data_IF_138256822444
#
_entry.id   IF_138256822444
#
_cell.length_a   1.000
_cell.length_b   1.000
_cell.length_c   1.000
_cell.angle_alpha   90.00
_cell.angle_beta   90.00
_cell.angle_gamma   90.00
#
_symmetry.space_group_name_H-M   'P 1'
#
loop_
_entity.id
_entity.type
_entity.pdbx_description
1 polymer ?
#
# COMPACT_ATOMS: atom_id res chain seq x y z
N UNK A 1 -5.51 32.80 14.79
CA UNK A 1 -4.67 33.21 13.88
C UNK A 1 -3.07 33.94 14.76
N UNK A 2 -3.36 32.59 15.57
CA UNK A 2 -2.09 32.95 16.25
C UNK A 2 -1.06 31.41 15.38
N UNK A 3 -1.73 30.46 14.97
CA UNK A 3 -0.86 28.95 14.61
C UNK A 3 -0.53 28.85 13.28
N UNK A 4 -1.27 29.66 12.19
CA UNK A 4 -0.41 29.63 11.08
C UNK A 4 1.27 30.23 10.84
N UNK A 5 2.02 30.82 11.68
CA UNK A 5 3.13 31.10 12.00
C UNK A 5 4.34 30.80 12.67
N UNK A 6 3.75 29.40 13.41
CA UNK A 6 4.79 28.36 13.82
C UNK A 6 5.49 27.47 12.77
N UNK A 7 4.59 27.12 12.01
CA UNK A 7 4.82 25.67 11.14
C UNK A 7 5.87 26.07 9.93
N UNK A 8 6.45 27.67 9.70
CA UNK A 8 7.65 27.98 8.72
C UNK A 8 8.72 27.20 9.09
N UNK A 9 9.22 27.31 10.69
CA UNK A 9 10.36 28.05 10.86
C UNK A 9 10.86 26.42 11.51
N UNK A 10 10.27 25.08 11.48
CA UNK A 10 10.71 23.67 12.00
C UNK A 10 11.61 23.19 10.71
N UNK A 11 12.77 22.86 11.51
CA UNK A 11 13.81 22.19 11.00
C UNK A 11 13.28 20.74 10.43
N UNK A 12 14.17 20.40 9.09
CA UNK A 12 13.53 18.80 8.92
C UNK A 12 13.93 17.77 9.70
N UNK A 13 14.57 17.97 10.78
CA UNK A 13 15.51 17.12 12.31
C UNK A 13 14.11 17.27 13.47
N UNK A 14 13.72 18.47 13.53
CA UNK A 14 12.80 18.76 14.19
C UNK A 14 11.28 18.23 14.26
N UNK A 15 10.67 18.25 12.47
CA UNK A 15 9.71 18.17 12.48
C UNK A 15 9.85 15.89 12.10
N UNK A 16 10.88 15.57 12.13
CA UNK A 16 10.84 14.10 12.01
C UNK A 16 10.39 14.10 13.48
N UNK A 17 10.92 14.55 14.72
CA UNK A 17 10.52 14.28 15.94
C UNK A 17 9.08 14.61 16.06
N UNK A 18 8.94 15.56 16.07
CA UNK A 18 7.23 15.84 15.93
C UNK A 18 6.43 14.92 14.80
N UNK A 19 6.38 14.23 14.12
CA UNK A 19 5.69 13.45 13.39
C UNK A 19 5.43 12.14 13.95
N UNK A 20 6.78 11.75 14.55
CA UNK A 20 6.65 10.52 15.79
C UNK A 20 5.58 11.13 16.94
N UNK A 21 5.24 11.72 17.43
CA UNK A 21 4.23 12.59 18.50
C UNK A 21 3.04 12.47 18.35
N UNK A 22 3.04 13.55 17.05
CA UNK A 22 1.49 14.12 16.15
C UNK A 22 1.59 14.15 14.51
N UNK A 23 0.82 13.20 13.81
CA UNK A 23 0.79 13.14 12.70
C UNK A 23 0.42 14.24 11.82
N UNK A 24 -0.25 15.70 12.38
CA UNK A 24 -0.83 16.80 12.13
C UNK A 24 0.86 17.44 11.42
N UNK A 25 1.57 17.20 12.48
CA UNK A 25 3.01 17.40 11.72
C UNK A 25 3.69 17.51 9.59
N UNK A 26 3.41 16.35 9.35
CA UNK A 26 3.38 15.45 8.27
C UNK A 26 2.81 16.29 7.23
N UNK A 27 2.04 17.12 7.47
CA UNK A 27 0.89 18.06 6.87
C UNK A 27 2.04 19.25 6.32
N UNK A 28 3.00 19.89 7.05
CA UNK A 28 3.88 20.75 6.67
C UNK A 28 4.80 19.81 5.95
N UNK A 29 5.60 18.65 5.99
CA UNK A 29 6.29 18.31 4.98
C UNK A 29 5.71 18.47 3.61
N UNK A 30 4.47 17.64 3.80
CA UNK A 30 3.76 17.66 2.22
C UNK A 30 3.79 18.89 1.85
N UNK A 31 3.25 19.99 2.35
CA UNK A 31 3.19 21.62 1.62
C UNK A 31 4.67 21.69 1.37
N UNK A 32 5.27 21.96 2.14
CA UNK A 32 7.06 22.36 1.39
C UNK A 32 6.97 21.80 0.26
N UNK A 33 6.91 20.27 0.14
CA UNK A 33 7.77 19.40 -0.59
C UNK A 33 6.98 19.23 -1.94
N UNK A 34 5.86 19.48 -2.03
CA UNK A 34 4.71 18.80 -3.06
C UNK A 34 4.72 19.50 -4.26
N UNK A 35 4.73 21.31 -4.21
CA UNK A 35 5.11 21.63 -5.55
C UNK A 35 6.90 21.38 -6.06
N UNK A 36 7.69 20.82 -5.51
CA UNK A 36 8.82 20.83 -5.56
C UNK A 36 9.00 19.30 -6.45
N UNK A 37 8.60 18.27 -5.83
CA UNK A 37 8.33 17.01 -6.16
C UNK A 37 7.33 16.92 -7.56
N UNK A 38 6.47 17.59 -7.47
CA UNK A 38 5.59 17.71 -8.76
C UNK A 38 6.49 18.24 -10.19
N UNK A 39 7.27 19.37 -9.95
CA UNK A 39 8.04 20.07 -10.62
C UNK A 39 9.27 18.76 -10.96
N UNK A 40 9.89 18.15 -9.95
CA UNK A 40 11.09 16.84 -10.50
C UNK A 40 10.50 16.16 -11.12
N UNK A 41 9.14 15.60 -10.79
CA UNK A 41 8.72 14.68 -11.56
C UNK A 41 8.10 14.20 -13.38
N UNK A 42 7.30 16.31 -13.36
CA UNK A 42 7.12 16.77 -14.67
C UNK A 42 8.53 16.53 -15.67
N UNK A 43 9.57 17.34 -14.97
CA UNK A 43 11.04 17.15 -16.06
C UNK A 43 11.54 15.78 -16.28
N UNK A 44 10.85 14.89 -15.38
CA UNK A 44 11.82 13.71 -15.50
C UNK A 44 11.26 13.00 -16.53
N UNK A 45 9.41 13.36 -16.69
CA UNK A 45 8.73 12.22 -17.23
C UNK A 45 8.49 13.56 -18.92
N UNK A 46 9.81 14.44 -19.07
CA UNK A 46 8.86 15.42 -19.99
C UNK A 46 8.17 15.60 -20.23
N UNK A 47 7.16 15.87 -18.85
CA UNK A 47 5.35 16.48 -19.23
C UNK A 47 4.48 15.19 -19.63
N UNK A 48 5.10 13.81 -20.04
CA UNK A 48 3.97 13.33 -20.67
C UNK A 48 2.82 11.98 -19.81
N UNK A 49 3.11 12.29 -18.50
CA UNK A 49 2.37 11.79 -17.20
C UNK A 49 1.48 12.76 -16.88
N UNK A 50 0.10 12.57 -16.60
CA UNK A 50 -0.44 13.59 -16.22
C UNK A 50 -0.09 14.11 -14.44
N UNK A 51 -0.54 15.52 -14.32
CA UNK A 51 -0.80 15.89 -12.63
C UNK A 51 -1.65 14.93 -11.70
N UNK A 52 -2.50 14.66 -12.20
CA UNK A 52 -3.14 13.93 -11.04
C UNK A 52 -2.26 12.16 -11.08
N UNK A 53 -1.70 12.15 -11.89
CA UNK A 53 -0.95 11.09 -11.66
C UNK A 53 0.64 11.03 -10.85
N UNK A 54 0.78 11.96 -10.76
CA UNK A 54 2.29 12.78 -10.31
C UNK A 54 1.62 13.20 -9.29
N UNK A 55 0.13 13.59 -8.80
CA UNK A 55 0.17 13.65 -7.65
C UNK A 55 0.07 12.62 -6.97
N UNK A 56 -0.73 11.63 -7.32
CA UNK A 56 -1.24 9.90 -6.77
C UNK A 56 0.30 9.64 -6.29
N UNK A 57 1.53 9.51 -7.19
CA UNK A 57 2.98 9.20 -6.79
C UNK A 57 3.43 9.55 -5.64
N UNK A 58 3.04 11.30 -5.76
CA UNK A 58 3.27 12.20 -4.63
C UNK A 58 3.14 11.28 -3.24
N UNK A 59 1.46 11.63 -3.14
CA UNK A 59 0.77 10.76 -2.23
C UNK A 59 1.26 9.76 -1.54
N UNK A 60 1.66 8.73 -2.56
CA UNK A 60 2.26 7.48 -2.08
C UNK A 60 3.79 7.81 -1.46
N UNK A 61 4.22 8.24 -1.76
CA UNK A 61 5.70 9.29 -1.24
C UNK A 61 5.72 9.67 0.17
N UNK A 62 4.59 10.50 0.77
CA UNK A 62 4.21 11.19 1.42
C UNK A 62 3.74 9.55 2.94
N UNK A 63 2.81 8.59 2.05
CA UNK A 63 2.54 7.54 2.96
C UNK A 63 3.92 7.16 3.82
N UNK A 64 4.76 6.61 2.69
CA UNK A 64 6.11 5.83 3.13
C UNK A 64 6.58 6.57 3.97
N UNK A 65 6.87 7.72 3.88
CA UNK A 65 7.64 8.55 4.76
C UNK A 65 7.02 8.68 6.00
N UNK A 66 6.02 8.63 5.76
CA UNK A 66 5.14 8.64 7.39
C UNK A 66 5.26 6.92 8.20
N UNK A 67 4.96 6.39 7.44
CA UNK A 67 5.05 4.56 7.86
C UNK A 67 6.51 4.16 8.11
N UNK A 68 7.87 4.79 7.58
CA UNK A 68 8.89 4.81 7.72
C UNK A 68 8.97 5.58 9.13
N UNK A 69 8.62 6.77 9.58
CA UNK A 69 8.47 7.44 10.41
C UNK A 69 8.26 7.11 12.04
N UNK A 70 7.08 6.44 11.76
CA UNK A 70 6.45 5.64 12.73
C UNK A 70 6.98 3.71 13.16
N UNK A 71 7.42 3.81 12.05
CA UNK A 71 8.31 2.23 12.50
C UNK A 71 9.54 2.99 13.58
N UNK A 72 9.47 3.66 13.29
CA UNK A 72 10.48 4.25 13.92
C UNK A 72 12.07 3.92 14.00
N UNK A 73 12.80 3.36 12.96
CA UNK A 73 13.60 2.72 12.58
C UNK A 73 14.28 4.14 11.37
N UNK A 74 13.56 4.56 11.01
CA UNK A 74 13.93 5.61 10.01
C UNK A 74 14.86 6.63 10.56
N UNK A 75 15.82 6.81 10.03
CA UNK A 75 16.81 7.93 10.25
C UNK A 75 16.85 8.93 8.93
N UNK A 76 16.63 9.86 8.86
CA UNK A 76 16.53 11.23 7.92
C UNK A 76 17.92 11.33 7.51
N UNK A 77 18.78 11.20 6.61
CA UNK A 77 19.94 11.13 6.14
C UNK A 77 20.31 12.19 5.26
N UNK A 78 19.11 12.78 4.39
CA UNK A 78 19.34 13.80 3.35
C UNK A 78 17.89 14.74 3.90
N UNK A 79 17.58 16.01 3.47
CA UNK A 79 16.47 16.74 3.83
C UNK A 79 15.21 16.05 2.83
N UNK A 80 13.93 16.40 3.90
CA UNK A 80 12.82 15.52 3.30
C UNK A 80 12.43 15.76 2.03
N UNK A 81 12.55 17.02 1.36
CA UNK A 81 12.65 17.28 -0.26
C UNK A 81 13.54 16.01 -0.91
N UNK A 82 14.85 15.64 -0.17
CA UNK A 82 15.52 15.22 -1.62
C UNK A 82 14.96 13.51 -1.07
N UNK A 83 14.61 13.20 0.35
CA UNK A 83 14.08 11.88 0.45
C UNK A 83 12.48 11.68 -1.00
N UNK A 84 11.73 12.26 -0.23
CA UNK A 84 10.99 12.97 -0.96
C UNK A 84 11.21 12.06 -2.97
N UNK A 85 11.66 13.33 -3.45
CA UNK A 85 12.33 13.21 -4.82
C UNK A 85 12.67 11.58 -4.97
N UNK A 86 13.49 10.94 -3.91
CA UNK A 86 13.99 9.59 -4.11
C UNK A 86 12.90 8.46 -4.63
N UNK A 87 11.82 8.78 -3.28
CA UNK A 87 11.01 7.43 -3.59
C UNK A 87 9.83 7.83 -4.57
N UNK A 88 9.45 9.31 -5.03
CA UNK A 88 8.65 9.80 -6.39
C UNK A 88 9.30 9.21 -7.35
N UNK A 89 11.12 9.38 -7.46
CA UNK A 89 11.93 8.62 -8.72
C UNK A 89 11.74 7.51 -8.95
N UNK A 90 11.66 6.29 -8.14
CA UNK A 90 11.71 4.97 -8.09
C UNK A 90 10.07 4.24 -8.10
N UNK A 91 9.51 5.17 -7.55
CA UNK A 91 7.83 4.69 -7.90
C UNK A 91 7.19 5.00 -9.40
N UNK A 92 8.10 6.20 -9.88
CA UNK A 92 7.54 6.05 -11.61
C UNK A 92 8.59 5.70 -12.31
N UNK A 93 9.98 5.36 -12.15
CA UNK A 93 10.39 3.79 -12.43
C UNK A 93 10.02 2.72 -12.62
N UNK A 94 9.72 2.76 -11.58
CA UNK A 94 8.62 0.82 -11.49
C UNK A 94 7.38 1.08 -12.10
N UNK A 95 6.46 2.55 -12.31
CA UNK A 95 5.58 2.56 -13.00
C UNK A 95 5.58 2.11 -14.76
N UNK A 96 7.08 3.18 -14.93
CA UNK A 96 7.12 3.19 -16.74
C UNK A 96 7.96 2.06 -17.00
N UNK A 97 8.51 1.19 -16.45
CA UNK A 97 9.18 -0.71 -16.07
C UNK A 97 8.05 -1.08 -16.69
N UNK A 98 6.64 -1.46 -16.20
CA UNK A 98 5.35 -1.95 -16.11
C UNK A 98 4.68 -1.67 -17.49
N UNK A 99 4.80 -0.41 -17.62
CA UNK A 99 3.76 0.14 -18.63
C UNK A 99 4.54 -0.10 -20.47
N UNK A 100 5.83 -0.50 -20.43
CA UNK A 100 6.61 -0.07 -21.16
C UNK A 100 6.92 1.11 -22.31
N UNK A 101 6.58 2.32 -21.36
CA UNK A 101 7.26 3.67 -21.46
C UNK A 101 8.32 3.98 -21.82
N UNK A 102 9.42 3.92 -22.83
CA UNK A 102 9.93 4.80 -22.71
C UNK A 102 10.41 6.31 -23.02
N UNK A 103 11.12 6.76 -21.47
CA UNK A 103 11.37 7.53 -21.23
C UNK A 103 13.24 8.38 -22.00
N UNK A 104 13.01 8.99 -22.30
CA UNK A 104 14.30 9.82 -22.94
C UNK A 104 15.09 10.46 -22.05
N UNK A 105 14.96 10.04 -20.12
CA UNK A 105 15.42 10.50 -19.00
C UNK A 105 16.80 10.30 -19.32
N UNK A 106 18.08 11.29 -19.54
CA UNK A 106 19.37 11.75 -19.04
C UNK A 106 19.29 11.91 -18.14
N UNK A 107 19.99 10.84 -16.82
CA UNK A 107 20.11 10.97 -15.38
C UNK A 107 21.55 12.24 -15.35
N UNK A 108 20.89 13.78 -15.07
CA UNK A 108 21.44 14.47 -15.02
C UNK A 108 22.00 15.24 -13.19
N UNK A 109 21.75 14.39 -12.34
CA UNK A 109 22.00 15.13 -11.05
C UNK A 109 22.91 13.60 -10.27
N UNK A 110 24.15 13.50 -10.45
CA UNK A 110 25.39 12.73 -8.76
C UNK A 110 24.70 13.91 -8.17
N UNK A 111 24.02 15.02 -7.57
CA UNK A 111 24.17 16.17 -7.27
C UNK A 111 23.99 16.28 -5.96
N UNK A 112 24.56 15.23 -5.09
CA UNK A 112 24.47 14.98 -3.52
C UNK A 112 24.23 16.66 -2.80
N UNK A 113 23.61 17.64 -3.64
CA UNK A 113 23.68 19.20 -3.12
C UNK A 113 22.40 19.05 -2.50
N UNK A 114 22.49 19.18 -1.00
CA UNK A 114 21.26 19.09 -0.43
C UNK A 114 20.46 20.89 -0.25
N UNK A 115 21.13 21.26 -0.85
CA UNK A 115 20.59 22.75 -1.36
C UNK A 115 19.71 22.29 -2.66
N UNK A 116 19.93 22.09 -3.27
CA UNK A 116 18.96 21.50 -4.95
C UNK A 116 17.52 20.87 -4.18
N UNK A 117 16.82 21.75 -4.99
CA UNK A 117 15.16 20.96 -4.73
C UNK A 117 15.17 20.36 -5.53
N UNK A 118 15.79 19.66 -6.85
CA UNK A 118 15.70 18.62 -7.65
C UNK A 118 16.60 17.35 -7.37
N UNK A 119 17.25 17.67 -6.03
CA UNK A 119 18.20 16.67 -5.72
C UNK A 119 17.64 15.33 -5.44
N UNK A 120 18.25 14.31 -5.37
CA UNK A 120 17.61 13.09 -5.47
C UNK A 120 18.62 12.03 -4.57
N UNK A 121 18.21 10.72 -3.76
CA UNK A 121 19.65 9.92 -3.75
C UNK A 121 19.24 8.58 -4.14
N UNK A 122 19.77 8.12 -5.17
CA UNK A 122 19.28 7.01 -6.15
C UNK A 122 19.61 5.85 -5.01
N UNK A 123 20.13 5.61 -3.95
CA UNK A 123 20.10 4.58 -2.60
C UNK A 123 18.65 4.36 -2.04
N UNK A 124 17.78 5.43 -1.88
CA UNK A 124 16.52 5.59 -1.40
C UNK A 124 15.73 4.91 -2.44
N UNK A 125 15.48 3.74 -2.33
CA UNK A 125 14.28 2.69 -3.28
C UNK A 125 13.75 2.42 -2.49
N UNK A 126 13.08 3.33 -1.38
CA UNK A 126 11.58 2.87 -0.88
C UNK A 126 10.09 3.33 -1.80
N UNK A 127 9.37 1.94 -1.85
CA UNK A 127 8.25 2.11 -2.69
C UNK A 127 6.74 1.48 -1.66
N UNK A 128 5.75 2.24 -1.67
CA UNK A 128 4.66 1.15 -1.52
C UNK A 128 4.32 0.11 -1.61
N UNK A 129 4.29 -0.83 -1.19
CA UNK A 129 4.27 -2.18 -1.82
C UNK A 129 2.92 -1.91 -3.09
N UNK A 130 2.85 -2.48 -4.25
CA UNK A 130 1.96 -2.66 -4.67
C UNK A 130 1.19 -3.39 -4.54
N UNK A 131 -0.18 -3.09 -4.01
CA UNK A 131 -1.45 -4.16 -3.74
C UNK A 131 -1.33 -4.97 -4.86
N UNK A 132 -1.04 -6.45 -4.52
CA UNK A 132 -0.52 -7.48 -5.21
C UNK A 132 -2.06 -7.78 -5.89
N UNK A 133 -2.24 -7.69 -7.60
CA UNK A 133 -3.42 -7.72 -7.59
C UNK A 133 -3.20 -8.65 -8.65
N UNK A 134 -2.12 -9.47 -8.79
CA UNK A 134 -1.75 -10.96 -9.32
C UNK A 134 -2.74 -11.70 -9.03
N UNK A 135 -3.44 -11.71 -7.25
CA UNK A 135 -4.59 -12.45 -6.62
C UNK A 135 -5.48 -11.77 -7.29
N UNK A 136 -5.87 -10.66 -7.65
CA UNK A 136 -6.90 -10.47 -7.99
C UNK A 136 -8.21 -11.06 -8.77
N UNK A 137 -7.57 -11.94 -9.88
CA UNK A 137 -8.61 -13.42 -10.48
C UNK A 137 -8.62 -14.18 -9.66
N UNK A 138 -7.73 -14.20 -8.57
CA UNK A 138 -8.27 -15.89 -7.78
C UNK A 138 -9.06 -15.64 -6.89
N UNK A 139 -8.86 -13.87 -6.10
CA UNK A 139 -10.12 -13.63 -5.34
C UNK A 139 -11.77 -13.11 -6.06
N UNK A 140 -11.48 -12.78 -7.21
CA UNK A 140 -13.06 -13.23 -7.57
C UNK A 140 -13.99 -14.44 -7.90
N UNK A 141 -12.59 -15.30 -8.27
CA UNK A 141 -12.97 -16.44 -8.37
C UNK A 141 -13.11 -17.28 -6.76
N UNK A 142 -12.91 -16.86 -5.96
CA UNK A 142 -12.96 -17.18 -4.42
C UNK A 142 -14.68 -16.65 -4.14
N UNK A 143 -14.83 -14.96 -4.24
CA UNK A 143 -15.74 -14.74 -4.10
C UNK A 143 -17.12 -14.82 -4.57
N UNK A 144 -17.06 -15.20 -6.27
CA UNK A 144 -17.95 -16.17 -6.70
C UNK A 144 -18.34 -17.16 -6.67
N UNK A 145 -17.54 -17.99 -6.26
CA UNK A 145 -17.16 -19.34 -5.84
C UNK A 145 -18.28 -19.26 -4.03
N UNK A 146 -18.04 -19.05 -3.42
CA UNK A 146 -18.70 -18.20 -2.43
C UNK A 146 -20.23 -18.11 -2.62
N UNK A 147 -20.42 -16.72 -3.32
CA UNK A 147 -22.07 -17.04 -3.38
C UNK A 147 -22.80 -18.30 -4.50
N UNK A 148 -21.94 -18.62 -5.07
CA UNK A 148 -22.46 -20.09 -5.77
C UNK A 148 -23.04 -20.98 -4.72
N UNK A 149 -21.84 -21.27 -3.77
CA UNK A 149 -22.11 -22.14 -2.48
C UNK A 149 -23.16 -21.85 -1.54
N UNK A 150 -23.28 -19.99 -1.29
CA UNK A 150 -24.50 -19.57 -0.57
C UNK A 150 -25.82 -19.68 -1.28
N UNK A 151 -26.07 -19.48 -2.78
CA UNK A 151 -27.25 -20.35 -3.54
C UNK A 151 -27.46 -21.47 -3.50
N UNK A 152 -26.69 -22.43 -3.79
CA UNK A 152 -26.46 -23.65 -3.78
C UNK A 152 -27.09 -24.52 -2.55
N UNK A 153 -27.07 -23.57 -1.25
CA UNK A 153 -27.77 -24.12 -0.26
C UNK A 153 -26.75 -25.03 1.19
N UNK A 154 -27.00 -25.51 2.01
CA UNK A 154 -26.40 -26.38 3.26
C UNK A 154 -25.16 -25.18 4.00
N UNK A 155 -25.31 -25.75 5.13
CA UNK A 155 -24.17 -25.65 6.05
C UNK A 155 -22.61 -25.34 5.31
N UNK A 156 -22.15 -25.26 4.35
CA UNK A 156 -21.00 -24.96 3.98
C UNK A 156 -20.46 -23.43 4.12
N UNK A 157 -21.24 -22.48 3.36
CA UNK A 157 -21.25 -21.17 3.49
C UNK A 157 -21.10 -20.66 4.79
N UNK A 158 -21.97 -20.91 5.44
CA UNK A 158 -22.16 -20.66 7.22
C UNK A 158 -20.69 -21.06 7.93
N UNK A 159 -20.67 -22.52 7.83
CA UNK A 159 -19.60 -22.64 8.46
C UNK A 159 -18.37 -21.59 8.32
N UNK A 160 -17.66 -21.75 7.06
CA UNK A 160 -16.93 -20.58 7.08
C UNK A 160 -16.65 -19.75 6.95
N UNK A 161 -18.07 -18.98 7.09
CA UNK A 161 -18.54 -18.02 7.84
C UNK A 161 -18.35 -17.61 8.77
N UNK A 162 -18.68 -18.43 9.62
CA UNK A 162 -18.51 -18.63 11.07
C UNK A 162 -17.10 -18.99 11.62
N UNK A 163 -16.16 -19.44 11.02
CA UNK A 163 -15.15 -20.00 10.81
C UNK A 163 -14.28 -18.78 10.67
N UNK A 164 -14.16 -17.71 9.72
CA UNK A 164 -13.10 -17.02 8.67
C UNK A 164 -13.48 -15.65 9.25
N UNK A 165 -14.47 -15.48 9.07
CA UNK A 165 -15.26 -13.77 9.56
C UNK A 165 -15.40 -13.70 11.20
N UNK A 166 -16.15 -14.77 11.70
CA UNK A 166 -16.51 -14.70 12.91
C UNK A 166 -15.28 -14.92 14.11
N UNK A 167 -14.80 -15.98 13.55
CA UNK A 167 -13.58 -16.73 14.34
C UNK A 167 -13.86 -17.19 15.28
N UNK A 168 -15.45 -18.06 15.29
CA UNK A 168 -15.76 -18.97 16.71
C UNK A 168 -14.86 -20.19 15.97
N UNK A 169 -14.64 -20.72 17.60
CA UNK A 169 -13.95 -22.10 17.72
C UNK A 169 -14.06 -23.37 17.21
N UNK A 170 -13.33 -24.41 17.19
CA UNK A 170 -14.11 -25.43 16.88
C UNK A 170 -15.53 -26.14 17.60
N UNK A 171 -15.27 -26.27 18.72
CA UNK A 171 -15.85 -26.21 19.73
C UNK A 171 -17.51 -25.35 19.83
N UNK A 172 -17.40 -23.90 19.67
CA UNK A 172 -18.84 -23.29 19.65
C UNK A 172 -19.70 -23.66 17.74
N UNK A 173 -18.24 -24.08 16.88
CA UNK A 173 -19.14 -24.56 15.61
C UNK A 173 -20.03 -25.93 15.72
N UNK A 174 -19.23 -26.45 16.38
CA UNK A 174 -19.38 -28.12 16.92
C UNK A 174 -21.10 -27.89 18.24
N UNK A 175 -21.30 -27.27 18.28
CA UNK A 175 -22.24 -27.02 19.09
C UNK A 175 -23.04 -26.21 18.71
N UNK A 176 -22.52 -25.40 17.65
CA UNK A 176 -23.66 -24.27 16.80
C UNK A 176 -24.27 -25.43 15.80
N UNK A 177 -23.72 -26.44 14.82
CA UNK A 177 -24.08 -27.19 14.16
C UNK A 177 -24.69 -28.73 14.69
N UNK A 178 -24.56 -29.05 15.81
CA UNK A 178 -25.08 -30.06 16.10
C UNK A 178 -24.05 -31.37 16.33
N UNK A 179 -22.73 -31.26 15.74
CA UNK A 179 -21.94 -32.10 15.69
C UNK A 179 -21.60 -33.08 16.91
N UNK A 180 -21.54 -34.02 16.13
CA UNK A 180 -20.81 -35.15 17.74
C UNK A 180 -19.48 -34.71 18.29
N UNK A 181 -18.80 -34.12 17.56
CA UNK A 181 -17.42 -33.91 18.30
C UNK A 181 -16.59 -32.69 17.53
N UNK A 182 -15.62 -32.36 18.02
CA UNK A 182 -14.56 -31.20 17.63
C UNK A 182 -14.23 -31.85 16.06
N UNK A 183 -13.73 -32.81 15.75
CA UNK A 183 -13.26 -33.81 14.82
C UNK A 183 -14.08 -34.24 13.39
N UNK A 184 -15.07 -33.94 14.08
CA UNK A 184 -16.31 -34.15 12.62
C UNK A 184 -16.59 -32.25 12.50
N UNK A 185 -16.60 -31.56 13.09
CA UNK A 185 -16.18 -30.11 12.76
C UNK A 185 -15.45 -29.42 12.28
N UNK A 186 -13.90 -29.98 12.49
CA UNK A 186 -12.84 -29.94 11.31
C UNK A 186 -12.46 -30.84 10.12
N UNK A 187 -13.34 -32.07 10.15
CA UNK A 187 -13.47 -32.79 9.08
C UNK A 187 -14.25 -32.28 8.28
N UNK A 188 -15.75 -31.86 8.33
CA UNK A 188 -16.47 -30.73 7.57
C UNK A 188 -16.32 -29.91 7.06
N UNK A 189 -15.18 -29.29 7.94
CA UNK A 189 -15.22 -27.56 7.41
C UNK A 189 -13.64 -27.95 6.68
N UNK A 190 -12.90 -29.10 6.84
CA UNK A 190 -11.96 -29.54 5.32
C UNK A 190 -12.76 -29.68 4.08
N UNK A 191 -14.01 -30.40 4.34
CA UNK A 191 -14.98 -30.73 2.81
C UNK A 191 -15.67 -29.88 2.29
N UNK A 192 -15.94 -28.49 3.40
CA UNK A 192 -16.53 -26.92 2.67
C UNK A 192 -15.20 -26.82 2.19
N UNK A 193 -13.58 -26.50 2.52
CA UNK A 193 -12.40 -26.16 1.98
C UNK A 193 -12.39 -26.47 0.49
N UNK A 194 -12.29 -27.80 0.74
CA UNK A 194 -11.99 -28.64 -0.77
C UNK A 194 -13.09 -28.29 -1.71
N UNK A 195 -14.48 -28.05 -1.52
CA UNK A 195 -15.94 -27.91 -1.97
C UNK A 195 -15.42 -26.13 -2.79
N UNK A 196 -15.10 -25.36 -1.85
CA UNK A 196 -14.55 -24.10 -2.32
C UNK A 196 -13.57 -24.22 -3.06
N UNK A 197 -12.55 -24.44 -3.09
CA UNK A 197 -11.30 -24.43 -3.73
C UNK A 197 -11.47 -25.56 -5.71
N UNK A 198 -12.81 -26.09 -5.05
CA UNK A 198 -12.84 -26.64 -6.66
C UNK A 198 -13.77 -25.54 -7.60
N UNK A 199 -14.76 -24.84 -6.79
CA UNK A 199 -15.68 -24.01 -7.31
C UNK A 199 -14.84 -22.61 -8.09
N UNK A 200 -14.05 -22.60 -7.10
CA UNK A 200 -13.31 -21.32 -7.32
C UNK A 200 -11.93 -21.43 -8.56
N UNK A 201 -11.09 -22.93 -8.44
CA UNK A 201 -10.54 -23.05 -9.67
C UNK A 201 -11.66 -23.49 -11.11
N UNK A 202 -12.79 -23.57 -10.61
CA UNK A 202 -13.81 -23.90 -12.18
C UNK A 202 -13.60 -22.45 -12.53
N UNK A 203 -13.88 -21.45 -11.40
CA UNK A 203 -14.08 -20.01 -12.02
C UNK A 203 -13.01 -19.19 -12.73
N UNK A 204 -11.57 -19.56 -11.89
CA UNK A 204 -10.74 -19.34 -12.09
C UNK A 204 -10.23 -19.54 -14.16
N UNK A 205 -10.42 -20.68 -14.22
CA UNK A 205 -10.07 -21.45 -15.74
C UNK A 205 -11.41 -21.56 -16.50
N UNK A 206 -12.32 -20.37 -16.24
CA UNK A 206 -13.70 -20.30 -17.32
C UNK A 206 -13.12 -18.77 -18.13
#
# INVERSE_FOLDING_TARGET
MADKNIFSNLTDQELLVKIKQNSDYLGIVYKRCKTNCLGFMRKMTSGKISDYELEDVFQDANIILYEKIVKGDFVLTASFQTYLNSVCRFQLLNTLEKSKLTTDYEDNSEDDDDENPNGYNSSITDSLDAVDHSNEPQFLAIETALEKMKAAGGHCYELLTLFWYHKKSMNELTTEFGYTNSDTTKNQKAKCQKRLEKIAYNELNQ
#
